data_IF_237956875157
#
_entry.id   IF_237956875157
#
_cell.length_a   1.000
_cell.length_b   1.000
_cell.length_c   1.000
_cell.angle_alpha   90.00
_cell.angle_beta   90.00
_cell.angle_gamma   90.00
#
_symmetry.space_group_name_H-M   'P 1'
#
loop_
_entity.id
_entity.type
_entity.pdbx_description
1 polymer ?
#
# COMPACT_ATOMS: atom_id res chain seq x y z
N UNK A 1 8.69 -2.97 -8.00
CA UNK A 1 7.86 -4.12 -7.93
C UNK A 1 9.60 -4.84 -7.27
N UNK A 2 8.78 -5.75 -5.63
CA UNK A 2 9.89 -6.42 -4.66
C UNK A 2 10.84 -7.06 -6.20
N UNK A 3 10.30 -8.16 -6.45
CA UNK A 3 11.05 -8.89 -7.86
C UNK A 3 12.02 -8.55 -8.39
N UNK A 4 11.84 -6.77 -8.57
CA UNK A 4 13.01 -6.65 -9.73
C UNK A 4 14.52 -6.23 -8.94
N UNK A 5 13.46 -5.66 -7.59
CA UNK A 5 14.85 -5.12 -6.67
C UNK A 5 15.68 -6.09 -6.50
N UNK A 6 14.57 -7.43 -5.74
CA UNK A 6 15.28 -9.03 -5.57
C UNK A 6 16.37 -9.36 -6.30
N UNK A 7 15.96 -9.07 -7.70
CA UNK A 7 17.24 -9.62 -9.06
C UNK A 7 18.01 -8.89 -9.07
N UNK A 8 18.15 -7.40 -8.54
CA UNK A 8 19.26 -6.22 -8.86
C UNK A 8 20.15 -6.74 -7.46
N UNK A 9 19.84 -6.70 -6.43
CA UNK A 9 20.43 -7.54 -5.35
C UNK A 9 21.26 -8.12 -4.75
N UNK A 10 20.48 -9.64 -5.52
CA UNK A 10 21.33 -10.80 -6.42
C UNK A 10 22.59 -10.31 -6.61
N UNK A 11 22.61 -9.81 -7.91
CA UNK A 11 23.82 -9.28 -8.91
C UNK A 11 24.71 -8.40 -7.93
N UNK A 12 24.38 -7.64 -7.65
CA UNK A 12 24.91 -6.79 -6.60
C UNK A 12 26.05 -7.15 -5.35
N UNK A 13 25.04 -8.08 -5.06
CA UNK A 13 25.60 -9.04 -4.04
C UNK A 13 26.91 -10.35 -5.10
N UNK A 14 26.35 -10.40 -5.62
CA UNK A 14 27.39 -11.49 -6.49
C UNK A 14 29.19 -10.47 -7.49
N UNK A 15 28.74 -9.48 -7.46
CA UNK A 15 29.69 -8.41 -7.92
C UNK A 15 30.57 -7.94 -6.57
N UNK A 16 29.72 -8.07 -5.33
CA UNK A 16 30.56 -7.64 -4.12
C UNK A 16 31.32 -8.67 -3.93
N UNK A 17 30.91 -9.74 -4.15
CA UNK A 17 31.36 -11.52 -3.71
C UNK A 17 33.01 -11.58 -3.80
N UNK A 18 32.72 -11.26 -5.56
CA UNK A 18 33.87 -11.49 -6.56
C UNK A 18 35.14 -10.31 -6.29
N UNK A 19 34.71 -9.26 -5.60
CA UNK A 19 35.67 -7.75 -5.21
C UNK A 19 35.90 -8.39 -4.22
N UNK A 20 35.40 -8.66 -2.89
CA UNK A 20 36.57 -9.30 -2.07
C UNK A 20 37.16 -10.63 -2.25
N UNK A 21 36.62 -11.14 -2.76
CA UNK A 21 37.32 -12.73 -3.31
C UNK A 21 38.69 -11.94 -3.69
N UNK A 22 39.18 -10.61 -5.12
CA UNK A 22 39.80 -10.47 -5.53
C UNK A 22 40.80 -9.44 -5.07
N UNK A 23 40.24 -8.99 -3.79
CA UNK A 23 40.98 -7.84 -2.64
C UNK A 23 41.47 -8.81 -1.81
N UNK A 24 40.80 -9.99 -1.56
CA UNK A 24 41.71 -11.02 -0.28
C UNK A 24 42.67 -11.80 -1.31
N UNK A 25 42.88 -12.03 -2.35
CA UNK A 25 44.04 -12.79 -3.16
C UNK A 25 44.78 -11.72 -3.49
N UNK A 26 44.65 -10.29 -3.72
CA UNK A 26 45.72 -9.69 -4.31
C UNK A 26 46.76 -9.30 -2.86
N UNK A 27 45.75 -9.38 -1.76
CA UNK A 27 46.56 -9.16 -0.56
C UNK A 27 47.15 -10.21 0.10
N UNK A 28 46.66 -11.03 -0.36
CA UNK A 28 47.56 -12.84 0.18
C UNK A 28 49.05 -12.78 -0.90
N UNK A 29 48.76 -12.30 -2.32
CA UNK A 29 49.81 -12.32 -3.06
C UNK A 29 50.83 -11.25 -2.31
N UNK A 30 50.61 -10.26 -2.43
CA UNK A 30 51.09 -8.96 -2.18
C UNK A 30 52.05 -8.91 -0.45
N UNK A 31 51.37 -9.71 0.03
CA UNK A 31 52.12 -10.25 1.51
C UNK A 31 53.20 -11.13 1.06
N UNK A 32 52.89 -11.86 0.59
CA UNK A 32 54.31 -13.31 -0.14
C UNK A 32 55.04 -12.37 -0.64
N UNK A 33 54.24 -11.19 -1.65
CA UNK A 33 56.43 -11.07 -2.27
C UNK A 33 56.70 -10.14 -1.59
N UNK A 34 56.13 -9.65 -0.87
CA UNK A 34 56.56 -8.37 0.39
C UNK A 34 57.72 -9.33 0.96
N UNK A 35 57.06 -10.22 1.77
CA UNK A 35 58.04 -11.50 2.71
C UNK A 35 58.90 -11.79 2.11
N UNK A 36 59.05 -12.07 0.75
CA UNK A 36 60.28 -12.58 0.09
C UNK A 36 61.23 -11.14 -0.46
N UNK A 37 60.72 -10.18 -0.60
CA UNK A 37 61.36 -9.54 -0.60
C UNK A 37 61.87 -8.63 0.65
N UNK A 38 61.41 -8.71 1.99
CA UNK A 38 62.27 -8.63 2.95
C UNK A 38 63.38 -9.89 3.51
N UNK A 39 62.67 -10.93 3.14
CA UNK A 39 63.96 -11.73 3.02
C UNK A 39 64.94 -11.65 2.44
N UNK A 40 65.61 -11.00 1.10
CA UNK A 40 66.08 -11.18 0.17
C UNK A 40 67.10 -9.34 0.88
N UNK A 41 66.42 -8.91 0.92
CA UNK A 41 67.07 -7.77 1.29
C UNK A 41 67.69 -7.50 3.15
N UNK A 42 67.24 -8.58 3.92
CA UNK A 42 67.49 -8.45 5.10
C UNK A 42 68.33 -9.59 5.80
N UNK A 43 68.16 -10.75 4.85
CA UNK A 43 68.70 -12.37 4.87
C UNK A 43 69.75 -12.80 4.06
N UNK A 44 69.50 -11.46 3.10
CA UNK A 44 70.26 -12.32 1.60
C UNK A 44 71.81 -11.43 0.77
N UNK A 45 72.22 -11.64 -0.14
CA UNK A 45 73.23 -10.70 -1.01
C UNK A 45 72.80 -9.22 -0.87
N UNK A 46 71.42 -8.84 -1.04
CA UNK A 46 70.23 -7.76 -1.87
C UNK A 46 71.84 -6.57 -0.31
N UNK A 47 71.82 -6.70 1.35
CA UNK A 47 72.33 -5.84 1.40
C UNK A 47 73.82 -5.23 0.79
N UNK A 48 74.21 -5.88 -0.33
CA UNK A 48 75.37 -5.20 -1.00
C UNK A 48 75.06 -4.76 -2.39
N UNK A 49 73.97 -4.43 -2.29
CA UNK A 49 73.34 -4.16 -3.73
C UNK A 49 72.64 -2.62 -3.39
N UNK A 50 72.69 -2.25 -2.10
CA UNK A 50 72.19 -0.65 -1.85
C UNK A 50 73.27 0.07 -1.43
N UNK A 51 74.39 0.15 -2.52
CA UNK A 51 75.12 1.34 -2.70
C UNK A 51 75.06 1.86 -4.10
N UNK A 52 73.69 2.07 -4.77
CA UNK A 52 73.62 2.76 -5.76
C UNK A 52 71.79 3.66 -5.39
N UNK A 53 72.74 5.07 -5.09
CA UNK A 53 72.20 5.87 -4.69
C UNK A 53 71.11 6.61 -6.24
N UNK A 54 69.99 5.89 -6.36
CA UNK A 54 69.12 6.59 -7.40
C UNK A 54 68.55 7.89 -6.42
N UNK A 55 68.42 9.55 -7.07
CA UNK A 55 68.20 10.53 -6.71
C UNK A 55 66.79 10.61 -7.48
N UNK A 56 65.62 10.70 -6.55
CA UNK A 56 64.33 10.45 -7.39
C UNK A 56 63.91 11.91 -7.68
N UNK A 57 63.55 12.46 -8.41
CA UNK A 57 62.35 13.61 -9.09
C UNK A 57 60.98 12.32 -8.95
N UNK A 58 59.83 12.36 -7.93
CA UNK A 58 58.75 12.79 -7.83
C UNK A 58 58.28 12.36 -6.51
N UNK A 59 57.44 13.48 -5.71
CA UNK A 59 57.05 13.10 -4.27
C UNK A 59 55.91 12.34 -4.26
N UNK A 60 55.87 11.30 -3.97
CA UNK A 60 54.62 10.55 -2.81
C UNK A 60 54.61 10.50 -1.57
N UNK A 61 54.69 11.22 -0.40
CA UNK A 61 54.86 11.15 1.00
C UNK A 61 53.37 10.57 1.14
N UNK A 62 53.16 9.88 2.57
CA UNK A 62 54.50 9.76 3.49
C UNK A 62 54.84 8.75 3.97
N UNK A 63 55.89 8.67 4.43
CA UNK A 63 57.05 7.95 4.83
C UNK A 63 57.12 7.71 6.12
N UNK A 64 57.40 6.54 6.28
CA UNK A 64 57.64 6.29 7.92
C UNK A 64 58.90 5.18 7.53
N UNK A 65 60.64 5.82 8.02
CA UNK A 65 61.19 5.02 7.94
C UNK A 65 61.57 3.56 8.41
N UNK A 66 62.19 3.07 7.12
CA UNK A 66 62.92 1.73 7.28
C UNK A 66 64.34 1.79 6.28
N UNK A 67 65.36 2.75 6.85
CA UNK A 67 66.71 3.25 6.25
C UNK A 67 67.16 1.42 5.81
N UNK A 68 66.76 0.66 4.77
CA UNK A 68 67.65 -0.36 4.58
C UNK A 68 66.35 -0.73 3.53
N UNK A 69 65.08 -0.32 3.17
CA UNK A 69 64.30 -1.11 1.78
C UNK A 69 64.02 -0.38 1.03
N UNK A 70 64.01 -1.12 -0.59
CA UNK A 70 63.80 -0.49 -1.81
C UNK A 70 62.36 0.29 -1.91
N UNK A 71 62.25 1.19 -2.44
CA UNK A 71 60.82 2.12 -2.87
C UNK A 71 59.72 1.05 -3.24
N UNK A 72 60.00 0.02 -3.71
CA UNK A 72 59.00 -0.99 -4.35
C UNK A 72 58.59 -1.81 -2.83
N UNK A 73 59.45 -1.85 -1.94
CA UNK A 73 58.31 -2.29 -0.53
C UNK A 73 57.48 -1.28 0.24
N UNK A 74 57.92 0.18 0.12
CA UNK A 74 57.10 0.42 0.67
C UNK A 74 55.66 0.65 -0.25
N UNK A 75 55.89 0.41 -1.47
CA UNK A 75 54.94 0.50 -2.62
C UNK A 75 53.58 -0.43 -2.54
N UNK A 76 54.66 -1.75 -2.02
CA UNK A 76 53.34 -2.85 -2.20
C UNK A 76 52.62 -3.03 -0.73
N UNK A 77 53.57 -2.19 -0.07
CA UNK A 77 52.76 -2.08 1.87
C UNK A 77 51.63 -1.58 1.58
N UNK A 78 51.62 -0.20 0.89
CA UNK A 78 50.47 0.69 0.21
C UNK A 78 49.62 0.26 -0.10
N UNK A 79 49.80 -0.77 -0.97
CA UNK A 79 48.55 -0.98 -1.84
C UNK A 79 47.78 -2.32 -1.35
N UNK A 80 48.43 -3.00 -0.06
CA UNK A 80 48.29 -3.84 0.43
C UNK A 80 47.19 -3.17 1.26
N UNK A 81 47.53 -2.15 2.11
CA UNK A 81 46.74 -1.34 2.91
C UNK A 81 45.34 -0.58 2.13
N UNK A 82 45.52 0.49 0.81
CA UNK A 82 44.19 0.50 -0.06
C UNK A 82 43.27 -0.43 -0.31
N UNK A 83 43.97 -2.36 -0.78
CA UNK A 83 42.97 -3.30 -0.77
C UNK A 83 42.53 -3.77 0.13
N UNK A 84 42.63 -3.55 1.79
CA UNK A 84 42.17 -3.53 2.56
C UNK A 84 40.94 -2.46 3.36
N UNK A 85 41.32 -1.45 2.45
CA UNK A 85 40.48 -0.41 2.61
C UNK A 85 39.51 -0.58 2.18
N UNK A 86 39.75 -0.83 0.67
CA UNK A 86 38.41 -1.42 -0.35
C UNK A 86 37.54 -2.45 0.32
N UNK A 87 38.30 -3.30 0.71
CA UNK A 87 37.14 -4.70 1.33
C UNK A 87 37.00 -4.21 2.22
N UNK A 88 37.18 -3.31 3.54
CA UNK A 88 36.13 -2.53 4.47
C UNK A 88 35.26 -2.04 3.54
N UNK A 89 35.56 -1.19 3.11
CA UNK A 89 34.39 0.01 2.28
C UNK A 89 33.34 -0.94 1.42
N UNK A 90 33.77 -1.77 0.78
CA UNK A 90 32.70 -2.48 0.14
C UNK A 90 31.93 -3.66 0.84
N UNK A 91 32.65 -4.26 1.94
CA UNK A 91 32.07 -4.85 2.97
C UNK A 91 30.75 -3.90 3.57
N UNK A 92 31.31 -2.60 4.28
CA UNK A 92 30.08 -1.77 4.97
C UNK A 92 29.00 -0.88 3.90
N UNK A 93 29.75 -0.92 2.64
CA UNK A 93 28.14 -0.76 1.43
C UNK A 93 27.21 -1.62 0.74
N UNK A 94 27.46 -2.71 1.29
CA UNK A 94 27.22 -4.00 1.34
C UNK A 94 25.93 -4.85 2.42
N UNK A 95 26.15 -4.11 3.41
CA UNK A 95 25.72 -4.11 4.85
C UNK A 95 24.59 -3.16 4.61
N UNK A 96 24.63 -2.22 4.44
CA UNK A 96 24.09 -1.25 4.04
C UNK A 96 23.01 -1.41 3.29
N UNK A 97 23.36 -1.42 2.22
CA UNK A 97 22.40 -1.98 0.57
C UNK A 97 21.75 -3.47 1.17
N UNK A 98 21.89 -4.37 1.95
CA UNK A 98 21.42 -5.25 2.17
C UNK A 98 20.11 -4.73 3.51
N UNK A 99 20.29 -4.01 4.26
CA UNK A 99 19.43 -3.51 5.63
C UNK A 99 18.16 -2.50 4.68
N UNK A 100 19.02 -1.95 3.82
CA UNK A 100 18.06 -0.73 2.88
C UNK A 100 17.04 -1.91 2.04
N UNK A 101 17.38 -2.83 1.68
CA UNK A 101 16.56 -3.99 0.79
C UNK A 101 15.90 -4.52 1.65
N UNK A 102 16.62 -5.35 2.48
CA UNK A 102 15.17 -5.83 3.93
C UNK A 102 14.25 -5.01 4.05
N UNK A 103 14.66 -3.39 4.62
CA UNK A 103 13.77 -2.54 5.01
C UNK A 103 12.67 -2.52 4.10
N UNK A 104 12.84 -2.17 2.11
CA UNK A 104 12.14 -1.84 1.55
C UNK A 104 11.35 -2.92 0.95
N UNK A 105 12.07 -4.27 1.35
CA UNK A 105 10.66 -5.27 0.77
C UNK A 105 10.11 -5.39 2.66
N UNK A 106 10.11 -5.21 3.26
CA UNK A 106 9.33 -4.93 4.41
C UNK A 106 8.23 -3.99 4.34
N UNK A 107 8.48 -3.22 3.95
CA UNK A 107 7.59 -1.59 3.95
C UNK A 107 6.85 -2.09 2.84
N UNK A 108 7.49 -2.48 1.43
CA UNK A 108 6.54 -2.76 0.39
C UNK A 108 5.38 -4.07 0.50
N UNK A 109 5.49 -5.25 1.77
CA UNK A 109 4.77 -5.96 2.28
C UNK A 109 3.58 -5.95 2.56
N UNK A 110 4.51 -4.79 3.81
CA UNK A 110 3.10 -4.21 4.93
C UNK A 110 2.34 -3.52 4.18
N UNK A 111 2.75 -2.24 3.04
CA UNK A 111 1.72 -1.77 2.55
C UNK A 111 1.12 -2.72 1.53
N UNK A 112 1.23 -3.11 1.16
CA UNK A 112 0.60 -4.45 -0.14
C UNK A 112 -0.67 -4.83 1.27
N UNK A 113 -0.19 -5.59 2.21
CA UNK A 113 -1.43 -5.98 2.90
C UNK A 113 -2.66 -4.91 3.46
N UNK A 114 -1.84 -3.75 3.93
CA UNK A 114 -2.99 -2.80 3.89
C UNK A 114 -3.79 -2.25 3.36
N UNK A 115 -2.94 -2.31 1.63
CA UNK A 115 -3.73 -1.65 0.78
C UNK A 115 -5.18 -2.88 0.38
N UNK A 116 -4.41 -3.97 0.39
CA UNK A 116 -5.78 -4.93 0.39
C UNK A 116 -6.30 -5.19 1.29
N UNK A 117 -6.27 -5.00 2.69
CA UNK A 117 -7.12 -5.06 3.59
C UNK A 117 -8.16 -3.63 3.34
N UNK A 118 -7.81 -2.69 2.93
CA UNK A 118 -8.65 -1.33 3.00
C UNK A 118 -9.29 -1.34 1.31
N UNK A 119 -8.72 -2.29 0.31
CA UNK A 119 -9.61 -2.45 -0.86
C UNK A 119 -10.98 -3.30 -0.31
N UNK A 120 -10.50 -4.59 0.26
CA UNK A 120 -11.39 -5.46 1.11
C UNK A 120 -12.92 -4.52 1.49
N UNK A 121 -12.16 -4.15 2.45
CA UNK A 121 -13.32 -3.17 3.45
C UNK A 121 -13.84 -1.73 2.42
N UNK A 122 -13.15 -1.60 1.34
CA UNK A 122 -14.24 -0.44 0.41
C UNK A 122 -15.36 -1.27 -0.10
N UNK A 123 -14.79 -2.03 -0.98
CA UNK A 123 -15.68 -2.82 -1.78
C UNK A 123 -16.54 -3.29 -0.75
N UNK A 124 -16.94 -4.03 0.20
CA UNK A 124 -17.88 -4.03 1.47
C UNK A 124 -18.73 -3.31 1.85
N UNK A 125 -18.12 -1.94 1.98
CA UNK A 125 -18.76 -0.66 2.59
C UNK A 125 -19.45 -0.40 1.30
N UNK A 126 -18.80 0.07 -0.44
CA UNK A 126 -19.63 -0.05 -0.95
C UNK A 126 -21.18 -0.72 -1.70
N UNK A 127 -20.44 -2.02 -1.77
CA UNK A 127 -21.40 -2.82 -2.03
C UNK A 127 -22.75 -2.96 -0.64
N UNK A 128 -22.57 -2.27 0.47
CA UNK A 128 -23.22 -2.30 1.76
C UNK A 128 -24.67 -0.78 1.25
N UNK A 129 -24.05 0.04 0.77
CA UNK A 129 -24.17 1.63 0.31
C UNK A 129 -24.93 1.58 -0.82
N UNK A 130 -24.48 0.32 -1.76
CA UNK A 130 -25.76 0.47 -2.98
C UNK A 130 -26.61 -0.36 -2.61
N UNK A 131 -26.68 -1.20 -1.38
CA UNK A 131 -28.18 -1.91 -1.29
C UNK A 131 -29.24 -1.25 -0.28
N UNK A 132 -28.26 -0.26 0.71
CA UNK A 132 -28.66 0.28 1.30
C UNK A 132 -29.72 1.74 0.36
N UNK A 133 -28.79 2.05 -0.76
CA UNK A 133 -29.32 2.94 -1.56
C UNK A 133 -31.06 2.67 -2.71
N UNK A 134 -30.58 1.13 -2.93
CA UNK A 134 -31.74 0.47 -3.64
C UNK A 134 -32.95 0.20 -2.99
N UNK A 135 -32.46 -0.14 -1.71
CA UNK A 135 -33.65 -0.14 -0.76
C UNK A 135 -34.49 0.96 -0.29
N UNK A 136 -33.89 2.33 -0.27
CA UNK A 136 -34.60 3.31 0.21
C UNK A 136 -35.54 4.20 -1.41
N UNK A 137 -34.85 3.31 -2.49
CA UNK A 137 -35.51 4.00 -3.86
C UNK A 137 -36.77 3.30 -3.77
N UNK A 138 -36.59 1.88 -3.43
CA UNK A 138 -37.77 0.84 -3.44
C UNK A 138 -38.45 1.65 -2.22
N UNK A 139 -38.39 1.73 -1.23
CA UNK A 139 -39.19 2.27 -0.32
C UNK A 139 -39.82 3.45 -0.25
N UNK A 140 -39.08 4.60 -1.26
CA UNK A 140 -40.04 5.78 -1.44
C UNK A 140 -40.92 5.53 -2.70
N UNK A 141 -40.62 4.44 -3.41
CA UNK A 141 -41.45 4.57 -4.61
C UNK A 141 -43.00 3.72 -4.19
N UNK A 142 -42.52 2.67 -3.14
CA UNK A 142 -43.85 2.22 -2.16
C UNK A 142 -44.70 3.15 -1.74
N UNK A 143 -44.47 4.00 -0.79
CA UNK A 143 -44.58 5.26 0.04
C UNK A 143 -45.38 6.09 -0.46
N UNK A 144 -44.93 6.46 -2.16
CA UNK A 144 -45.32 7.12 -3.17
C UNK A 144 -46.50 6.54 -3.49
N UNK A 145 -46.32 5.19 -4.16
CA UNK A 145 -48.07 5.09 -4.68
C UNK A 145 -48.68 4.88 -3.69
N UNK A 146 -48.63 4.27 -2.37
CA UNK A 146 -49.55 4.36 -1.36
C UNK A 146 -50.11 5.87 -0.78
N UNK A 147 -49.50 6.98 -0.86
CA UNK A 147 -50.21 8.37 -1.07
C UNK A 147 -50.62 9.01 -2.04
N UNK A 148 -50.62 8.36 -3.46
CA UNK A 148 -51.24 8.20 -4.34
C UNK A 148 -52.55 7.26 -4.49
N UNK A 149 -52.62 6.38 -3.83
CA UNK A 149 -53.67 5.03 -3.41
C UNK A 149 -54.36 5.82 -2.51
N UNK A 150 -54.05 6.54 -1.48
CA UNK A 150 -54.80 6.99 -0.05
C UNK A 150 -55.31 7.90 -0.74
N UNK A 151 -55.13 8.98 -1.08
CA UNK A 151 -55.30 10.64 -2.04
C UNK A 151 -56.73 10.25 -3.00
N UNK A 152 -56.66 9.54 -3.66
CA UNK A 152 -57.63 8.66 -4.09
C UNK A 152 -58.84 7.71 -3.99
N UNK A 153 -58.37 7.17 -2.81
CA UNK A 153 -59.43 6.24 -1.55
C UNK A 153 -60.32 7.92 -1.08
N UNK A 154 -59.60 8.19 -0.51
CA UNK A 154 -59.98 9.95 0.28
C UNK A 154 -60.79 11.41 -1.07
N UNK A 155 -60.61 11.46 -1.80
CA UNK A 155 -61.44 12.03 -2.89
C UNK A 155 -62.55 11.22 -3.32
N UNK A 156 -62.42 9.89 -3.12
CA UNK A 156 -63.79 9.10 -3.47
C UNK A 156 -64.94 9.06 -2.23
N UNK A 157 -64.46 9.28 -0.89
CA UNK A 157 -64.93 9.00 -0.05
C UNK A 157 -65.78 10.40 0.43
N UNK A 158 -64.47 11.24 0.43
CA UNK A 158 -65.38 12.75 -0.06
C UNK A 158 -66.54 12.68 -0.46
N UNK A 159 -66.43 12.36 -2.14
CA UNK A 159 -67.47 12.34 -3.47
C UNK A 159 -69.24 11.37 -2.58
N UNK A 160 -69.02 10.30 -1.71
CA UNK A 160 -69.97 9.66 -1.47
C UNK A 160 -70.71 10.00 -0.30
N UNK A 161 -69.67 10.66 0.83
CA UNK A 161 -70.32 11.40 2.09
C UNK A 161 -70.99 12.57 1.30
N UNK A 162 -70.48 13.33 0.18
CA UNK A 162 -71.00 14.51 -0.08
C UNK A 162 -72.59 14.17 -0.88
N UNK A 163 -72.72 13.05 -1.77
CA UNK A 163 -73.55 13.10 -2.24
C UNK A 163 -74.54 12.62 -1.11
N UNK A 164 -73.95 11.94 -0.13
CA UNK A 164 -75.49 11.12 0.53
C UNK A 164 -75.74 12.42 1.91
N UNK A 165 -74.89 13.57 2.13
CA UNK A 165 -75.36 14.91 2.39
C UNK A 165 -76.25 15.55 1.78
N UNK A 166 -76.00 15.86 0.30
CA UNK A 166 -76.94 16.64 -0.49
C UNK A 166 -78.39 15.90 -0.40
N UNK A 167 -78.28 15.08 -0.28
CA UNK A 167 -79.39 14.34 -0.70
C UNK A 167 -80.14 13.85 0.60
N UNK A 168 -79.61 13.81 1.66
CA UNK A 168 -79.89 13.66 2.81
C UNK A 168 -81.60 14.19 3.55
N UNK A 169 -82.00 15.40 3.24
CA UNK A 169 -82.74 16.12 3.46
C UNK A 169 -84.25 15.92 2.86
N UNK A 170 -83.92 15.91 1.08
CA UNK A 170 -85.01 15.04 0.39
C UNK A 170 -85.23 13.48 0.23
N UNK A 171 -84.51 12.45 0.92
CA UNK A 171 -84.89 11.65 1.20
C UNK A 171 -85.31 11.13 2.39
N UNK A 172 -85.36 12.37 3.76
CA UNK A 172 -85.91 11.99 4.67
C UNK A 172 -87.25 12.68 5.01
N UNK A 173 -87.34 13.77 3.57
CA UNK A 173 -88.52 14.39 3.53
C UNK A 173 -89.35 13.35 2.91
N UNK A 174 -88.83 12.71 1.40
CA UNK A 174 -89.74 11.61 0.79
C UNK A 174 -90.61 10.67 1.73
N UNK A 175 -89.25 10.06 2.51
CA UNK A 175 -90.01 9.35 3.67
C UNK A 175 -90.70 9.02 4.42
N UNK A 176 -90.45 10.74 5.06
CA UNK A 176 -91.86 11.02 5.76
C UNK A 176 -93.34 10.96 5.63
N UNK A 177 -93.04 11.58 3.81
CA UNK A 177 -94.41 11.91 2.65
C UNK A 177 -94.66 10.45 2.59
N UNK A 178 -93.90 9.08 2.80
CA UNK A 178 -94.21 8.15 2.67
C UNK A 178 -94.40 6.99 3.64
N UNK A 179 -94.47 7.56 4.35
CA UNK A 179 -94.62 6.96 5.92
C UNK A 179 -95.96 7.41 6.05
N UNK A 180 -96.33 8.82 5.91
CA UNK A 180 -97.88 9.41 5.96
C UNK A 180 -99.02 9.17 4.83
N UNK A 181 -98.36 8.28 3.77
CA UNK A 181 -99.43 7.91 2.79
C UNK A 181 -99.33 6.35 3.29
N UNK A 182 -98.69 5.77 3.73
CA UNK A 182 -99.09 4.08 4.49
C UNK A 182 -99.82 4.51 5.49
N UNK A 183 -99.42 5.23 6.72
CA UNK A 183 -100.81 5.30 7.62
C UNK A 183 -101.88 5.87 6.88
N UNK A 184 -102.28 6.76 5.89
CA UNK A 184 -103.81 7.45 5.57
C UNK A 184 -104.31 5.79 4.97
N UNK A 185 -103.43 4.94 4.49
CA UNK A 185 -103.91 3.63 3.61
C UNK A 185 -104.71 2.57 4.77
N UNK A 186 -103.64 2.63 5.91
CA UNK A 186 -104.05 1.92 6.44
C UNK A 186 -105.24 2.11 7.38
N UNK A 187 -105.21 3.64 7.56
CA UNK A 187 -106.43 4.23 8.05
C UNK A 187 -107.73 3.84 7.08
N UNK A 188 -107.74 3.63 5.88
CA UNK A 188 -108.83 3.14 4.93
C UNK A 188 -108.89 1.75 5.18
N UNK A 189 -108.14 1.09 5.00
CA UNK A 189 -108.18 -0.70 5.19
C UNK A 189 -108.65 -1.32 6.32
N UNK A 190 -108.79 -0.48 7.66
CA UNK A 190 -109.40 -0.37 8.87
C UNK A 190 -110.46 0.16 9.43
N UNK A 191 -111.32 1.16 7.95
CA UNK A 191 -112.79 0.98 8.24
C UNK A 191 -112.98 2.24 9.33
N UNK A 192 -112.13 3.25 8.91
CA UNK A 192 -112.07 4.77 9.50
C UNK A 192 -111.96 5.83 7.99
N UNK A 193 -113.43 6.23 8.29
CA UNK A 193 -112.87 7.45 6.96
C UNK A 193 -113.57 8.85 7.96
#
# INVERSE_FOLDING_TARGET
NVKKASQLREKENGEFQTVVADQRATQSILLKALTRLQDFYVKGKGSALVLAQQTPPVQFNKYSNNKGSSPVVGLLEQIIEDSKALEADATKSEYQAQADYEKFVKDSTDLIKQLTDMVTAKTEATAAAKLETANAEEDLGSTNGELESLAAYNADLHGQCDFVLKNFDIRQKARLQEIEAIQAAKGILSGSA
#
